data_IF_895616240649
#
_entry.id   IF_895616240649
#
_cell.length_a   1.000
_cell.length_b   1.000
_cell.length_c   1.000
_cell.angle_alpha   90.00
_cell.angle_beta   90.00
_cell.angle_gamma   90.00
#
_symmetry.space_group_name_H-M   'P 1'
#
loop_
_entity.id
_entity.type
_entity.pdbx_description
1 polymer ?
#
# COMPACT_ATOMS: atom_id res chain seq x y z
N UNK A 1 2.78 -9.97 -15.79
CA UNK A 1 1.69 -10.62 -15.07
C UNK A 1 1.36 -9.74 -14.04
N UNK A 2 0.36 -8.93 -13.68
CA UNK A 2 0.52 -7.82 -12.50
C UNK A 2 0.27 -8.61 -11.56
N UNK A 3 0.76 -8.65 -10.44
CA UNK A 3 0.10 -9.40 -8.92
C UNK A 3 -0.99 -8.57 -8.72
N UNK A 4 -2.02 -9.34 -8.13
CA UNK A 4 -3.57 -8.71 -7.73
C UNK A 4 -2.61 -7.36 -6.40
N UNK A 5 -1.86 -8.39 -5.69
CA UNK A 5 -1.24 -7.76 -4.70
C UNK A 5 -0.73 -6.66 -4.42
N UNK A 6 0.28 -6.68 -5.65
CA UNK A 6 0.88 -5.46 -5.99
C UNK A 6 0.18 -3.82 -6.09
N UNK A 7 -1.35 -4.30 -6.68
CA UNK A 7 -1.78 -3.10 -7.31
C UNK A 7 -2.79 -2.89 -5.93
N UNK A 8 -3.03 -3.58 -4.83
CA UNK A 8 -3.18 -2.99 -3.71
C UNK A 8 -2.07 -2.23 -2.78
N UNK A 9 -0.93 -2.83 -2.56
CA UNK A 9 -0.04 -2.51 -1.89
C UNK A 9 0.31 -1.20 -2.21
N UNK A 10 0.43 -0.47 -3.32
CA UNK A 10 1.16 0.64 -4.47
C UNK A 10 -0.79 1.63 -3.95
N UNK A 11 -1.99 1.17 -4.15
CA UNK A 11 -3.00 1.88 -3.93
C UNK A 11 -3.28 2.64 -2.04
N UNK A 12 -2.68 1.63 -1.08
CA UNK A 12 -2.29 1.62 0.12
C UNK A 12 -1.65 3.17 0.07
N UNK A 13 -0.25 2.74 -0.50
CA UNK A 13 0.90 2.87 0.08
C UNK A 13 0.60 4.86 -0.63
N UNK A 14 -0.30 5.16 -1.85
CA UNK A 14 -0.60 6.49 -2.61
C UNK A 14 -1.76 6.89 -1.13
N UNK A 15 -2.59 6.31 -0.77
CA UNK A 15 -3.14 6.80 0.22
C UNK A 15 -2.40 7.61 1.52
N UNK A 16 -1.56 6.82 1.90
CA UNK A 16 -0.83 6.73 2.95
C UNK A 16 0.32 8.09 2.72
N UNK A 17 0.94 7.82 1.47
CA UNK A 17 1.78 9.47 1.13
C UNK A 17 1.16 10.99 1.09
N UNK A 18 -0.34 10.26 0.40
CA UNK A 18 -1.14 11.67 0.01
C UNK A 18 -1.61 12.72 1.88
N UNK A 19 -1.53 11.84 2.41
CA UNK A 19 -1.56 12.55 3.85
C UNK A 19 -0.30 12.98 4.64
N UNK A 20 1.06 12.43 4.44
CA UNK A 20 2.48 12.56 4.46
C UNK A 20 2.57 14.23 4.08
N UNK A 21 2.63 15.11 4.43
CA UNK A 21 3.42 16.59 3.62
C UNK A 21 4.64 16.52 3.56
N UNK A 22 5.12 15.73 4.24
CA UNK A 22 7.48 15.46 4.73
C UNK A 22 7.31 14.63 3.27
N UNK A 23 6.91 13.90 3.10
CA UNK A 23 7.14 12.95 1.92
C UNK A 23 7.27 13.62 0.49
N UNK A 24 8.52 13.31 -0.39
CA UNK A 24 9.43 14.39 -1.59
C UNK A 24 8.26 14.02 -2.50
N UNK A 25 7.78 15.48 -3.24
CA UNK A 25 6.78 15.08 -4.33
C UNK A 25 7.38 14.33 -5.78
N UNK A 26 8.40 13.95 -5.69
CA UNK A 26 9.09 13.30 -6.53
C UNK A 26 8.56 11.92 -6.36
N UNK A 27 8.81 11.15 -5.03
CA UNK A 27 8.17 10.35 -4.64
C UNK A 27 6.68 9.92 -4.59
N UNK A 28 5.94 10.95 -4.27
CA UNK A 28 4.41 11.05 -4.55
C UNK A 28 4.02 10.55 -6.05
N UNK A 29 4.84 11.64 -6.90
CA UNK A 29 4.70 11.50 -8.52
C UNK A 29 4.74 10.03 -9.09
N UNK A 30 6.16 9.42 -8.52
CA UNK A 30 6.15 8.12 -8.92
C UNK A 30 5.39 7.00 -8.35
N UNK A 31 4.48 7.12 -7.10
CA UNK A 31 3.73 6.16 -6.58
C UNK A 31 2.21 6.55 -7.70
N UNK A 32 1.89 7.31 -7.69
CA UNK A 32 1.14 8.15 -8.17
C UNK A 32 0.57 7.39 -10.03
N UNK A 33 2.06 7.54 -10.52
CA UNK A 33 2.24 6.82 -11.70
C UNK A 33 2.41 5.35 -11.74
N UNK A 34 2.75 4.82 -10.95
CA UNK A 34 2.91 3.63 -10.87
C UNK A 34 1.20 2.67 -10.31
N UNK A 35 0.13 3.65 -9.80
CA UNK A 35 -1.03 3.33 -9.52
C UNK A 35 -1.90 3.10 -10.98
N UNK A 36 -1.67 4.56 -11.81
CA UNK A 36 -1.91 4.67 -12.71
C UNK A 36 -1.82 3.73 -14.21
N UNK A 37 -0.32 3.41 -14.08
CA UNK A 37 0.08 2.55 -15.27
C UNK A 37 -0.02 1.47 -14.83
N UNK A 38 0.14 0.70 -13.87
CA UNK A 38 0.71 -0.71 -13.51
C UNK A 38 2.02 -0.88 -13.96
N UNK A 39 2.45 -0.49 -14.29
CA UNK A 39 4.08 -1.20 -15.85
C UNK A 39 4.99 -0.95 -14.60
N UNK A 40 5.42 -2.97 -14.70
CA UNK A 40 6.87 -3.03 -14.06
C UNK A 40 7.54 -1.80 -13.78
N UNK A 41 8.01 -1.44 -14.89
CA UNK A 41 9.13 -0.28 -14.53
C UNK A 41 8.51 0.86 -13.53
N UNK A 42 7.52 1.41 -13.79
CA UNK A 42 6.83 2.17 -12.89
C UNK A 42 6.80 1.88 -11.79
N UNK A 43 5.80 0.44 -11.31
CA UNK A 43 6.03 -0.18 -10.06
C UNK A 43 7.83 -0.57 -9.33
N UNK A 44 8.93 -0.60 -10.45
CA UNK A 44 10.02 -0.24 -9.97
C UNK A 44 10.41 0.80 -9.61
N UNK A 45 9.91 1.55 -10.19
CA UNK A 45 10.62 3.41 -9.67
C UNK A 45 10.17 3.92 -8.60
N UNK A 46 8.81 3.57 -8.64
CA UNK A 46 7.95 3.97 -6.94
C UNK A 46 8.72 3.14 -5.69
N UNK A 47 9.05 1.77 -6.11
CA UNK A 47 10.23 1.20 -4.98
C UNK A 47 11.41 1.89 -4.67
N UNK A 48 11.96 1.83 -5.75
CA UNK A 48 13.55 2.96 -5.22
C UNK A 48 13.13 4.67 -4.99
N UNK A 49 12.19 4.97 -4.96
CA UNK A 49 11.61 6.36 -4.23
C UNK A 49 11.31 6.42 -3.15
N UNK A 50 11.15 4.87 -2.23
CA UNK A 50 10.57 4.76 -1.37
C UNK A 50 11.50 4.40 -0.62
N UNK A 51 12.54 3.22 -1.34
CA UNK A 51 13.29 2.61 -0.37
C UNK A 51 14.31 4.28 -0.14
N UNK A 52 14.51 4.94 -0.87
CA UNK A 52 15.46 6.37 -0.95
C UNK A 52 15.11 6.85 0.61
N UNK A 53 13.52 7.27 0.53
CA UNK A 53 13.59 7.92 2.07
C UNK A 53 14.26 7.85 3.11
N UNK A 54 14.40 8.56 3.89
CA UNK A 54 14.77 8.56 5.53
C UNK A 54 14.46 7.20 6.09
N UNK A 55 14.86 6.19 6.79
CA UNK A 55 14.86 5.16 7.28
C UNK A 55 13.47 5.19 8.15
N UNK A 56 13.67 6.22 9.12
CA UNK A 56 12.69 6.21 10.15
C UNK A 56 11.23 6.81 9.16
N UNK A 57 11.35 7.41 8.62
CA UNK A 57 9.92 7.94 7.85
C UNK A 57 9.51 6.91 6.43
N UNK A 58 10.91 6.38 6.01
CA UNK A 58 10.34 4.70 5.01
C UNK A 58 9.43 3.73 6.17
N UNK A 59 9.82 3.51 7.14
CA UNK A 59 9.12 2.26 8.33
C UNK A 59 8.30 2.79 8.75
N UNK A 60 7.94 4.25 9.19
CA UNK A 60 6.75 4.72 9.68
C UNK A 60 5.12 4.33 8.18
N UNK A 61 5.75 4.73 7.22
CA UNK A 61 4.88 4.60 6.19
C UNK A 61 4.77 3.16 5.61
N UNK A 62 5.37 2.57 6.16
CA UNK A 62 5.17 0.96 5.34
C UNK A 62 4.61 0.44 6.58
N UNK A 63 4.91 0.75 7.68
CA UNK A 63 3.69 0.05 8.90
C UNK A 63 2.39 0.65 8.78
N UNK A 64 2.29 1.99 8.13
CA UNK A 64 0.52 2.64 8.12
C UNK A 64 0.21 1.74 7.05
N UNK A 65 1.02 1.32 6.08
CA UNK A 65 0.61 0.71 4.83
C UNK A 65 0.09 -0.80 4.95
N UNK A 66 1.19 -1.12 5.68
CA UNK A 66 1.07 -2.83 6.34
C UNK A 66 -0.48 -3.10 7.28
N UNK A 67 -0.16 -1.81 8.24
CA UNK A 67 -2.04 -1.67 9.15
C UNK A 67 -3.32 -1.68 8.04
N UNK A 68 -3.05 -0.92 6.99
CA UNK A 68 -4.18 -0.32 6.43
C UNK A 68 -4.45 -1.57 5.74
N UNK A 69 -3.68 -2.52 4.69
CA UNK A 69 -4.12 -3.71 4.09
C UNK A 69 -4.42 -4.93 5.10
N UNK A 70 -3.95 -4.83 6.45
CA UNK A 70 -4.30 -6.08 6.94
C UNK A 70 -6.01 -5.30 8.08
N UNK A 71 -6.42 -4.20 7.77
CA UNK A 71 -7.83 -3.62 8.20
C UNK A 71 -8.54 -4.00 7.15
N UNK A 72 -8.00 -3.99 5.80
CA UNK A 72 -8.74 -3.85 4.54
C UNK A 72 -9.90 -5.44 4.18
N UNK A 73 -8.54 -6.48 4.80
CA UNK A 73 -8.66 -7.71 4.59
C UNK A 73 -9.79 -8.16 5.86
N UNK A 74 -9.26 -7.38 6.79
CA UNK A 74 -10.07 -7.87 8.01
C UNK A 74 -11.63 -7.18 7.70
N UNK A 75 -11.95 -6.41 7.44
CA UNK A 75 -13.02 -5.54 6.72
C UNK A 75 -13.49 -7.00 5.51
N UNK A 76 -12.91 -7.53 4.97
CA UNK A 76 -13.68 -8.35 3.51
C UNK A 76 -13.79 -9.51 4.41
N UNK A 77 -13.23 -9.85 5.34
CA UNK A 77 -14.02 -11.07 6.09
C UNK A 77 -14.98 -11.15 7.26
N UNK A 78 -15.48 -9.52 7.06
CA UNK A 78 -16.66 -9.10 8.20
C UNK A 78 -17.67 -9.18 6.91
N UNK A 79 -17.69 -8.75 5.63
CA UNK A 79 -18.64 -8.87 4.77
C UNK A 79 -18.97 -10.30 4.08
N UNK A 80 -18.46 -11.52 4.29
CA UNK A 80 -18.57 -12.60 3.94
C UNK A 80 -19.60 -13.39 4.46
N UNK A 81 -20.80 -13.81 3.67
CA UNK A 81 -21.84 -14.16 4.25
C UNK A 81 -21.99 -15.18 4.70
N UNK A 82 -20.67 -16.05 5.07
CA UNK A 82 -20.59 -17.11 6.20
C UNK A 82 -19.53 -16.93 7.10
N UNK A 83 -18.99 -15.62 7.20
CA UNK A 83 -18.40 -15.29 8.38
C UNK A 83 -18.87 -15.13 9.76
N UNK A 84 -20.72 -15.42 10.02
CA UNK A 84 -21.25 -15.55 11.22
C UNK A 84 -20.88 -17.16 11.51
N UNK A 85 -20.26 -17.16 12.49
CA UNK A 85 -20.19 -18.02 12.99
C UNK A 85 -18.98 -19.39 13.18
N UNK A 86 -18.33 -18.84 12.26
CA UNK A 86 -16.61 -19.37 12.75
C UNK A 86 -15.41 -18.06 12.98
N UNK A 87 -15.00 -18.14 14.32
CA UNK A 87 -14.35 -17.22 15.04
C UNK A 87 -13.00 -17.87 14.13
N UNK A 88 -12.31 -16.46 14.28
CA UNK A 88 -11.38 -15.94 14.02
C UNK A 88 -10.20 -17.32 13.92
N UNK A 89 -9.18 -17.92 12.98
CA UNK A 89 -8.42 -19.05 13.37
C UNK A 89 -7.70 -18.06 14.19
N UNK A 90 -7.11 -18.69 15.47
CA UNK A 90 -6.53 -17.39 16.29
C UNK A 90 -5.00 -17.98 15.84
#
# INVERSE_FOLDING_TARGET
>A
MIDPVDNRFFRSLQAVVAGDEAVDPACRTAIDRAVETGAPLDLRAAREHVDALPAAQRDRILAQVHRAMATDLASIWDLLPNAQGTGRPN
#
